data_IF_901133720993
#
_entry.id   IF_901133720993
#
_cell.length_a   1.000
_cell.length_b   1.000
_cell.length_c   1.000
_cell.angle_alpha   90.00
_cell.angle_beta   90.00
_cell.angle_gamma   90.00
#
_symmetry.space_group_name_H-M   'P 1'
#
loop_
_entity.id
_entity.type
_entity.pdbx_description
1 polymer ?
#
# COMPACT_ATOMS: atom_id res chain seq x y z
N UNK A 1 -9.97 -24.97 -68.53
CA UNK A 1 -10.41 -23.97 -67.32
C UNK A 1 -11.23 -24.94 -66.03
N UNK A 2 -11.08 -26.83 -65.86
CA UNK A 2 -11.10 -26.67 -64.61
C UNK A 2 -10.33 -26.24 -63.42
N UNK A 3 -8.77 -26.44 -63.70
CA UNK A 3 -7.75 -26.56 -63.37
C UNK A 3 -7.93 -24.35 -62.33
N UNK A 4 -8.56 -23.81 -63.07
CA UNK A 4 -8.27 -22.27 -62.70
C UNK A 4 -9.59 -21.77 -62.22
N UNK A 5 -10.93 -22.88 -62.19
CA UNK A 5 -11.79 -22.96 -61.59
C UNK A 5 -11.40 -23.03 -59.87
N UNK A 6 -11.27 -24.32 -59.79
CA UNK A 6 -10.09 -25.35 -58.52
C UNK A 6 -9.93 -24.06 -57.63
N UNK A 7 -8.68 -23.54 -58.47
CA UNK A 7 -7.85 -22.31 -57.77
C UNK A 7 -8.16 -21.09 -56.80
N UNK A 8 -9.41 -20.53 -57.76
CA UNK A 8 -10.01 -19.64 -57.62
C UNK A 8 -11.31 -19.89 -56.17
N UNK A 9 -11.66 -21.00 -56.52
CA UNK A 9 -12.58 -21.44 -54.94
C UNK A 9 -11.55 -22.01 -53.64
N UNK A 10 -10.53 -22.50 -53.92
CA UNK A 10 -9.95 -22.36 -52.90
C UNK A 10 -9.01 -20.89 -52.53
N UNK A 11 -8.79 -19.72 -53.23
CA UNK A 11 -8.32 -18.98 -53.27
C UNK A 11 -9.76 -17.81 -51.93
N UNK A 12 -10.87 -18.27 -52.37
CA UNK A 12 -11.84 -17.56 -52.09
C UNK A 12 -12.30 -17.85 -50.51
N UNK A 13 -12.27 -19.18 -50.68
CA UNK A 13 -12.72 -20.07 -49.40
C UNK A 13 -11.31 -19.65 -48.28
N UNK A 14 -9.97 -19.02 -49.08
CA UNK A 14 -9.05 -18.86 -47.98
C UNK A 14 -9.38 -17.66 -47.34
N UNK A 15 -9.74 -16.69 -48.57
CA UNK A 15 -10.37 -15.03 -48.09
C UNK A 15 -11.28 -15.36 -46.96
N UNK A 16 -12.34 -16.37 -47.38
CA UNK A 16 -13.08 -16.09 -46.16
C UNK A 16 -12.96 -16.53 -44.94
N UNK A 17 -11.99 -17.37 -44.92
CA UNK A 17 -10.95 -18.46 -43.31
C UNK A 17 -10.50 -17.23 -43.07
N UNK A 18 -9.75 -15.91 -43.66
CA UNK A 18 -8.98 -15.35 -43.53
C UNK A 18 -9.60 -14.18 -42.35
N UNK A 19 -10.98 -13.97 -42.35
CA UNK A 19 -12.22 -12.77 -41.52
C UNK A 19 -12.55 -13.35 -40.26
N UNK A 20 -12.28 -14.97 -40.11
CA UNK A 20 -12.96 -15.14 -38.81
C UNK A 20 -11.79 -15.21 -37.52
N UNK A 21 -10.34 -14.88 -37.75
CA UNK A 21 -9.39 -15.08 -36.53
C UNK A 21 -8.84 -13.69 -36.59
N UNK A 22 -9.44 -12.39 -37.19
CA UNK A 22 -8.65 -11.28 -36.88
C UNK A 22 -9.18 -10.40 -35.91
N UNK A 23 -8.21 -9.69 -35.13
CA UNK A 23 -7.94 -9.18 -33.71
C UNK A 23 -9.42 -7.89 -33.76
N UNK A 24 -9.75 -7.36 -34.81
CA UNK A 24 -10.14 -6.17 -35.43
C UNK A 24 -10.22 -4.89 -35.15
N UNK A 25 -10.90 -4.08 -34.57
CA UNK A 25 -9.88 -2.30 -35.32
C UNK A 25 -9.21 -2.06 -34.08
N UNK A 26 -8.19 -1.45 -34.22
CA UNK A 26 -7.43 -1.27 -32.79
C UNK A 26 -8.48 0.35 -32.07
N UNK A 27 -9.08 -0.31 -31.00
CA UNK A 27 -9.89 0.46 -30.11
C UNK A 27 -8.37 1.79 -29.33
N UNK A 28 -8.54 2.64 -29.34
CA UNK A 28 -7.88 4.11 -28.50
C UNK A 28 -7.94 4.10 -27.10
N UNK A 29 -6.37 3.09 -26.87
CA UNK A 29 -6.40 3.13 -25.29
C UNK A 29 -7.14 4.44 -24.28
N UNK A 30 -7.53 4.19 -22.98
CA UNK A 30 -7.69 5.36 -22.45
C UNK A 30 -6.69 6.32 -21.86
N UNK A 31 -6.59 7.62 -21.87
CA UNK A 31 -6.07 8.49 -21.65
C UNK A 31 -5.52 8.38 -20.53
N UNK A 32 -4.21 8.42 -19.69
CA UNK A 32 -3.47 9.10 -18.37
C UNK A 32 -3.41 10.31 -18.32
N UNK A 33 -4.05 10.73 -17.04
CA UNK A 33 -3.95 12.15 -16.71
C UNK A 33 -2.59 12.27 -16.89
N UNK A 34 -2.07 13.95 -17.32
CA UNK A 34 -1.01 14.50 -17.10
C UNK A 34 -0.98 15.20 -15.55
N UNK A 35 0.07 14.96 -14.46
CA UNK A 35 0.44 16.34 -13.61
C UNK A 35 0.40 17.62 -13.72
N UNK A 36 0.87 18.34 -14.89
CA UNK A 36 0.87 19.47 -15.34
C UNK A 36 -0.67 19.99 -15.91
N UNK A 37 -1.12 19.19 -16.72
CA UNK A 37 -2.32 19.63 -16.92
C UNK A 37 -3.43 19.96 -15.89
N UNK A 38 -3.60 19.12 -14.84
CA UNK A 38 -4.06 19.61 -13.40
C UNK A 38 -3.31 20.49 -12.56
N UNK A 39 -2.92 21.57 -13.28
CA UNK A 39 -2.29 22.99 -12.31
C UNK A 39 -0.97 22.74 -11.58
N UNK A 40 -0.60 21.25 -11.15
CA UNK A 40 0.86 20.96 -10.74
C UNK A 40 1.84 22.16 -11.51
N UNK A 41 2.69 22.66 -10.98
CA UNK A 41 3.58 23.41 -11.37
C UNK A 41 5.13 23.21 -11.01
N UNK A 42 6.23 23.13 -11.76
CA UNK A 42 7.58 22.67 -11.61
C UNK A 42 8.12 23.42 -10.45
N UNK A 43 8.53 22.85 -9.49
CA UNK A 43 9.52 23.67 -8.02
C UNK A 43 10.78 22.78 -8.23
N UNK A 44 11.85 23.79 -7.87
CA UNK A 44 12.78 23.66 -7.22
C UNK A 44 13.14 23.26 -6.04
N UNK A 45 11.93 22.55 -5.12
CA UNK A 45 12.09 22.26 -3.65
C UNK A 45 12.53 20.99 -3.87
N UNK A 46 13.30 20.91 -2.48
CA UNK A 46 14.22 19.75 -2.30
C UNK A 46 13.32 18.66 -1.85
N UNK A 47 13.48 17.33 -2.26
CA UNK A 47 12.56 16.38 -2.49
C UNK A 47 12.92 15.99 -0.58
N UNK A 48 11.78 15.18 0.04
CA UNK A 48 12.22 14.78 1.53
C UNK A 48 13.10 13.34 0.85
N UNK A 49 14.10 13.95 2.21
CA UNK A 49 15.04 12.68 2.10
C UNK A 49 13.96 11.13 2.90
N UNK A 50 15.16 10.33 2.70
CA UNK A 50 14.55 8.69 2.79
C UNK A 50 14.44 8.61 4.19
N UNK A 51 14.95 9.23 4.89
CA UNK A 51 14.79 9.37 6.35
C UNK A 51 14.17 10.68 7.06
N UNK A 52 13.03 11.15 6.09
CA UNK A 52 12.32 12.59 6.40
C UNK A 52 12.13 12.93 7.42
N UNK A 53 12.28 12.17 8.87
CA UNK A 53 11.47 12.01 9.96
C UNK A 53 12.58 12.36 11.14
N UNK A 54 13.97 12.42 10.51
CA UNK A 54 14.82 12.82 10.99
C UNK A 54 14.58 14.28 11.59
N UNK A 55 14.62 15.39 10.47
CA UNK A 55 14.08 16.77 10.36
C UNK A 55 13.81 17.46 11.27
N UNK A 56 12.78 16.33 12.17
CA UNK A 56 12.50 17.20 13.69
C UNK A 56 13.39 17.01 14.59
N UNK A 57 14.51 16.78 14.13
CA UNK A 57 15.64 16.16 15.58
C UNK A 57 15.62 15.29 17.05
N UNK A 58 14.62 14.86 17.16
CA UNK A 58 14.49 13.87 18.02
C UNK A 58 14.77 12.37 17.89
N UNK A 59 15.91 12.09 18.42
CA UNK A 59 16.79 10.88 18.66
C UNK A 59 15.38 9.70 18.69
N UNK A 60 13.99 10.23 19.99
CA UNK A 60 14.00 8.90 20.27
C UNK A 60 12.94 8.15 19.48
N UNK A 61 11.98 9.23 18.35
CA UNK A 61 11.72 9.12 17.48
C UNK A 61 12.34 8.21 15.96
N UNK A 62 13.75 9.11 16.00
CA UNK A 62 14.27 8.19 14.65
C UNK A 62 14.59 7.15 15.32
N UNK A 63 15.17 6.17 16.58
CA UNK A 63 14.98 5.14 16.66
C UNK A 63 13.80 4.17 17.08
N UNK A 64 12.64 4.92 17.17
CA UNK A 64 11.28 3.98 17.28
C UNK A 64 11.12 3.58 15.72
N UNK A 65 11.53 4.67 14.39
CA UNK A 65 11.09 4.34 13.47
C UNK A 65 11.88 3.45 12.62
N UNK A 66 13.10 3.72 13.25
CA UNK A 66 14.17 2.39 13.10
C UNK A 66 13.73 1.33 12.98
N UNK A 67 13.40 1.39 14.54
CA UNK A 67 12.74 0.02 14.98
C UNK A 67 11.97 -0.87 14.27
N UNK A 68 10.59 0.17 14.14
CA UNK A 68 9.20 -0.34 13.63
C UNK A 68 9.96 -1.08 12.17
N UNK A 69 10.80 -0.08 11.26
CA UNK A 69 10.85 -0.39 9.58
C UNK A 69 11.70 -1.38 9.64
N UNK A 70 12.37 -1.80 10.66
CA UNK A 70 13.28 -3.40 10.82
C UNK A 70 12.44 -4.29 11.55
N UNK A 71 11.43 -4.38 12.39
CA UNK A 71 10.85 -5.58 13.23
C UNK A 71 9.18 -5.68 12.60
N UNK A 72 8.56 -4.67 11.59
CA UNK A 72 7.27 -4.55 11.37
C UNK A 72 6.94 -5.65 10.61
N UNK A 73 5.53 -6.73 11.41
CA UNK A 73 5.66 -7.77 10.04
C UNK A 73 4.37 -7.44 9.29
N UNK A 74 3.79 -6.51 8.92
CA UNK A 74 3.22 -5.72 8.12
C UNK A 74 3.92 -5.48 6.69
N UNK A 75 5.14 -4.88 7.27
CA UNK A 75 6.35 -4.56 5.93
C UNK A 75 6.83 -5.78 5.74
N UNK A 76 7.03 -6.43 6.29
CA UNK A 76 7.44 -8.33 6.34
C UNK A 76 6.61 -8.96 5.05
N UNK A 77 5.30 -8.41 5.36
CA UNK A 77 4.18 -9.29 4.66
C UNK A 77 4.58 -8.48 3.16
N UNK A 78 4.97 -7.20 3.23
CA UNK A 78 4.81 -6.39 1.92
C UNK A 78 6.36 -7.27 0.98
N UNK A 79 7.28 -7.29 2.20
CA UNK A 79 8.45 -8.01 0.85
C UNK A 79 8.41 -9.44 0.79
N UNK A 80 7.65 -10.10 0.89
CA UNK A 80 6.96 -11.41 1.08
C UNK A 80 6.23 -11.60 -0.55
N UNK A 81 5.04 -10.40 -0.64
CA UNK A 81 4.20 -10.30 -1.76
C UNK A 81 5.18 -9.32 -3.00
N UNK A 82 6.40 -9.47 -3.22
CA UNK A 82 6.96 -8.90 -3.91
C UNK A 82 7.88 -10.22 -4.10
N UNK A 83 8.55 -11.13 -3.22
CA UNK A 83 8.58 -12.19 -3.57
C UNK A 83 7.65 -13.35 -4.56
N UNK A 84 6.71 -13.14 -3.98
CA UNK A 84 5.57 -13.80 -4.67
C UNK A 84 5.33 -13.33 -6.31
N UNK A 85 5.70 -12.43 -6.35
CA UNK A 85 5.30 -11.43 -7.96
C UNK A 85 6.59 -11.97 -8.74
N UNK A 86 7.96 -12.14 -8.01
CA UNK A 86 8.89 -12.54 -8.27
C UNK A 86 8.76 -13.83 -9.02
N UNK A 87 8.38 -14.64 -8.18
CA UNK A 87 8.50 -16.06 -8.73
C UNK A 87 7.80 -16.38 -9.37
N UNK A 88 6.67 -15.47 -9.70
CA UNK A 88 5.61 -15.71 -10.69
C UNK A 88 6.09 -15.68 -12.04
N UNK A 89 7.24 -14.03 -11.78
CA UNK A 89 8.01 -13.89 -13.63
C UNK A 89 8.84 -15.34 -13.23
N UNK A 90 9.41 -15.61 -12.58
CA UNK A 90 10.81 -16.57 -13.11
C UNK A 90 9.77 -18.00 -13.66
N UNK A 91 8.69 -17.84 -12.94
CA UNK A 91 7.56 -19.20 -13.69
C UNK A 91 7.55 -18.92 -15.45
N UNK A 92 7.11 -17.49 -15.48
CA UNK A 92 6.48 -17.30 -16.48
C UNK A 92 7.85 -17.80 -17.47
N UNK A 93 8.95 -16.73 -16.98
CA UNK A 93 10.04 -16.84 -17.62
C UNK A 93 11.09 -18.13 -18.16
N UNK A 94 10.53 -19.46 -17.56
CA UNK A 94 10.79 -20.49 -17.36
C UNK A 94 9.59 -21.34 -18.59
N UNK A 95 8.74 -20.60 -18.26
CA UNK A 95 7.83 -21.70 -19.81
C UNK A 95 7.99 -21.19 -21.08
N UNK A 96 9.39 -20.28 -21.30
CA UNK A 96 10.05 -20.06 -22.18
C UNK A 96 11.21 -21.18 -22.87
N UNK A 97 11.48 -21.97 -21.93
CA UNK A 97 12.62 -22.72 -21.45
C UNK A 97 11.92 -24.41 -22.55
N UNK A 98 12.90 -25.02 -22.89
CA UNK A 98 12.29 -26.46 -23.79
C UNK A 98 11.81 -26.97 -21.72
N UNK A 99 10.81 -27.71 -22.06
CA UNK A 99 10.01 -28.31 -20.96
C UNK A 99 10.16 -30.15 -21.05
N UNK A 100 10.82 -30.79 -20.57
CA UNK A 100 10.99 -32.01 -20.55
C UNK A 100 9.83 -32.88 -18.93
N UNK A 101 9.45 -33.59 -19.48
CA UNK A 101 8.51 -34.46 -18.65
C UNK A 101 9.11 -36.09 -18.94
N UNK A 102 8.66 -36.33 -17.81
CA UNK A 102 8.48 -38.35 -17.80
C UNK A 102 7.12 -38.66 -17.52
N UNK A 103 6.37 -39.39 -18.34
CA UNK A 103 5.35 -40.27 -18.09
C UNK A 103 5.31 -41.43 -18.58
N UNK A 104 4.94 -42.45 -17.50
CA UNK A 104 5.15 -44.14 -17.24
C UNK A 104 3.43 -44.37 -17.29
N UNK A 105 3.10 -45.03 -18.11
CA UNK A 105 1.70 -45.72 -17.96
C UNK A 105 1.47 -47.38 -18.15
N UNK A 106 1.50 -47.75 -17.50
CA UNK A 106 1.25 -49.28 -17.26
C UNK A 106 -0.68 -49.97 -16.83
N UNK A 107 -1.46 -50.18 -17.98
CA UNK A 107 -2.57 -50.47 -17.69
C UNK A 107 -2.74 -51.90 -18.60
N UNK A 108 -3.75 -52.39 -17.25
CA UNK A 108 -3.74 -54.12 -18.08
C UNK A 108 -5.48 -53.55 -18.59
N UNK A 109 -5.88 -53.81 -19.81
CA UNK A 109 -6.92 -53.60 -20.75
C UNK A 109 -7.23 -54.70 -21.26
N UNK A 110 -8.81 -54.63 -21.35
CA UNK A 110 -9.63 -55.45 -22.46
C UNK A 110 -9.50 -54.96 -23.58
N UNK A 111 -9.18 -55.29 -25.12
CA UNK A 111 -9.50 -54.52 -26.07
C UNK A 111 -10.73 -55.36 -26.52
N UNK A 112 -11.44 -54.08 -26.72
CA UNK A 112 -12.96 -54.65 -27.14
C UNK A 112 -12.98 -55.36 -28.42
N UNK A 113 -14.10 -56.84 -29.54
CA UNK A 113 -13.93 -57.02 -30.08
C UNK A 113 -14.68 -56.11 -31.35
N UNK A 114 -15.66 -55.07 -30.54
CA UNK A 114 -16.29 -54.20 -31.48
C UNK A 114 -15.58 -53.04 -32.03
N UNK A 115 -14.10 -52.85 -31.69
CA UNK A 115 -13.45 -51.65 -31.54
C UNK A 115 -12.05 -51.87 -33.33
N UNK A 116 -11.06 -51.08 -33.59
CA UNK A 116 -10.77 -50.62 -34.64
C UNK A 116 -9.42 -51.32 -34.48
N UNK A 117 -9.55 -52.44 -33.13
CA UNK A 117 -8.04 -53.48 -33.22
C UNK A 117 -8.39 -54.87 -33.95
N UNK A 118 -7.89 -55.51 -34.47
CA UNK A 118 -7.84 -56.24 -35.38
C UNK A 118 -7.37 -57.66 -34.54
N UNK A 119 -8.13 -58.93 -34.75
CA UNK A 119 -7.32 -60.00 -34.11
C UNK A 119 -5.77 -60.52 -34.62
N UNK A 120 -5.32 -60.83 -33.48
CA UNK A 120 -5.91 -61.57 -32.35
C UNK A 120 -5.96 -61.03 -30.88
N UNK A 121 -5.60 -59.57 -31.22
CA UNK A 121 -6.06 -58.46 -29.94
C UNK A 121 -7.22 -58.58 -29.47
N UNK A 122 -8.03 -57.73 -30.65
CA UNK A 122 -9.41 -58.26 -30.36
C UNK A 122 -9.71 -58.94 -29.43
N UNK A 123 -11.04 -59.17 -28.14
CA UNK A 123 -11.18 -59.71 -27.23
C UNK A 123 -10.25 -59.90 -26.12
N UNK A 124 -9.21 -60.18 -26.59
CA UNK A 124 -7.80 -60.02 -25.60
C UNK A 124 -7.43 -58.96 -24.09
N UNK A 125 -7.47 -59.68 -23.28
CA UNK A 125 -6.63 -59.10 -21.92
C UNK A 125 -4.94 -58.81 -22.01
N UNK A 126 -4.49 -57.75 -22.22
CA UNK A 126 -2.75 -57.21 -22.33
C UNK A 126 -2.49 -56.19 -21.74
N UNK A 127 -1.23 -56.08 -21.13
CA UNK A 127 -0.75 -54.90 -20.50
C UNK A 127 -0.51 -54.29 -22.04
N UNK A 128 -0.90 -52.55 -21.54
CA UNK A 128 -0.70 -52.28 -22.68
C UNK A 128 0.35 -50.76 -21.67
N UNK A 129 1.61 -50.72 -22.17
CA UNK A 129 2.46 -49.95 -21.59
C UNK A 129 3.15 -49.24 -22.10
N UNK A 130 3.60 -47.80 -21.45
CA UNK A 130 4.54 -47.00 -22.23
C UNK A 130 5.45 -46.07 -21.27
N UNK A 131 6.74 -46.32 -21.77
CA UNK A 131 7.46 -45.03 -20.49
C UNK A 131 8.64 -44.47 -21.74
N UNK A 132 8.03 -42.77 -21.23
CA UNK A 132 8.20 -41.95 -22.45
C UNK A 132 8.94 -40.66 -22.05
N UNK A 133 9.90 -39.86 -22.46
CA UNK A 133 10.83 -38.89 -22.04
C UNK A 133 9.95 -37.84 -23.15
N UNK A 134 8.96 -36.98 -22.97
CA UNK A 134 8.54 -35.95 -24.27
C UNK A 134 9.38 -34.93 -23.63
N UNK A 135 10.04 -34.00 -24.94
CA UNK A 135 10.23 -32.63 -24.56
C UNK A 135 9.51 -31.78 -25.59
N UNK A 136 8.76 -30.87 -24.59
CA UNK A 136 8.19 -29.56 -25.42
C UNK A 136 8.72 -28.33 -25.88
N UNK A 137 8.85 -27.46 -26.93
CA UNK A 137 9.38 -26.28 -26.81
C UNK A 137 8.51 -25.18 -27.35
N UNK A 138 8.34 -24.54 -27.04
CA UNK A 138 7.37 -23.31 -27.96
C UNK A 138 8.19 -22.38 -28.16
N UNK A 139 8.22 -22.24 -29.88
CA UNK A 139 9.04 -21.12 -30.55
C UNK A 139 8.34 -19.80 -30.19
N UNK A 140 8.43 -18.62 -29.59
CA UNK A 140 8.02 -17.20 -29.49
C UNK A 140 8.14 -16.64 -30.73
N UNK A 141 7.86 -17.03 -31.83
CA UNK A 141 7.57 -16.41 -33.05
C UNK A 141 6.52 -15.29 -32.92
N UNK A 142 5.73 -14.96 -32.04
CA UNK A 142 5.12 -13.88 -32.54
C UNK A 142 4.71 -12.98 -30.86
N UNK A 143 5.68 -13.42 -30.26
CA UNK A 143 6.44 -12.43 -28.59
C UNK A 143 4.82 -12.89 -27.73
N UNK A 144 4.61 -13.77 -27.92
CA UNK A 144 3.17 -14.29 -26.77
C UNK A 144 4.03 -14.10 -25.09
N UNK A 145 4.78 -15.59 -25.69
CA UNK A 145 5.81 -15.21 -24.17
C UNK A 145 6.55 -14.63 -23.59
N UNK A 146 6.97 -13.82 -24.00
CA UNK A 146 8.09 -12.17 -24.12
C UNK A 146 7.18 -10.93 -23.35
N UNK A 147 5.99 -10.88 -24.14
CA UNK A 147 4.45 -10.16 -23.63
C UNK A 147 4.74 -10.38 -22.67
N UNK A 148 4.09 -11.76 -21.99
CA UNK A 148 3.74 -12.50 -20.71
C UNK A 148 4.66 -12.01 -19.82
N UNK A 149 5.58 -12.44 -20.06
CA UNK A 149 7.13 -11.87 -18.98
C UNK A 149 7.34 -10.70 -18.66
N UNK A 150 7.19 -9.78 -19.96
CA UNK A 150 7.01 -8.42 -19.45
C UNK A 150 5.67 -7.97 -18.60
N UNK A 151 4.75 -8.33 -19.40
CA UNK A 151 3.63 -8.54 -18.21
C UNK A 151 3.77 -9.26 -16.56
N UNK A 152 4.57 -10.09 -16.07
CA UNK A 152 4.95 -10.23 -14.78
C UNK A 152 5.89 -9.66 -14.38
N UNK A 153 7.26 -9.22 -15.15
CA UNK A 153 8.01 -8.24 -14.62
C UNK A 153 6.98 -7.04 -14.22
N UNK A 154 6.43 -6.39 -14.74
CA UNK A 154 5.80 -5.20 -14.74
C UNK A 154 5.07 -5.14 -13.61
N UNK A 155 4.27 -6.53 -12.69
CA UNK A 155 3.43 -6.78 -11.91
C UNK A 155 4.29 -6.98 -10.79
N UNK A 156 5.94 -7.18 -10.85
CA UNK A 156 6.84 -7.32 -9.71
C UNK A 156 7.51 -6.26 -9.75
N UNK A 157 7.79 -4.72 -10.27
CA UNK A 157 7.91 -3.62 -10.14
C UNK A 157 6.46 -2.84 -9.33
N UNK A 158 5.58 -3.22 -10.00
CA UNK A 158 4.21 -2.63 -9.01
C UNK A 158 4.68 -3.22 -7.37
N UNK A 159 4.68 -4.38 -7.11
CA UNK A 159 4.83 -4.59 -5.97
C UNK A 159 6.36 -4.35 -5.33
N UNK A 160 7.23 -4.50 -5.63
CA UNK A 160 8.56 -3.84 -5.66
C UNK A 160 7.49 -2.16 -4.99
N UNK A 161 7.03 -1.45 -5.77
CA UNK A 161 6.62 0.04 -5.33
C UNK A 161 5.84 -0.11 -4.07
N UNK A 162 4.56 -1.02 -3.86
CA UNK A 162 3.85 -1.05 -3.18
C UNK A 162 4.74 -1.21 -1.95
N UNK A 163 5.70 -2.22 -1.93
CA UNK A 163 6.29 -2.20 -0.61
C UNK A 163 7.16 -1.10 0.17
N UNK A 164 7.73 -0.05 -0.87
CA UNK A 164 8.14 0.71 -0.71
C UNK A 164 7.05 2.01 -0.26
N UNK A 165 5.48 1.83 -0.75
CA UNK A 165 4.65 2.79 -0.43
C UNK A 165 4.02 2.39 1.29
N UNK A 166 4.11 1.05 1.48
CA UNK A 166 4.13 0.27 2.91
C UNK A 166 4.80 0.74 3.71
N UNK A 167 6.67 1.06 3.31
CA UNK A 167 7.18 1.75 4.40
C UNK A 167 7.05 3.05 4.49
N UNK A 168 7.26 4.29 3.97
CA UNK A 168 6.43 5.42 3.78
C UNK A 168 5.57 5.42 5.02
N UNK A 169 4.38 4.81 4.54
CA UNK A 169 2.80 4.44 5.48
C UNK A 169 3.30 4.13 6.80
N UNK A 170 4.12 3.06 7.42
CA UNK A 170 4.13 2.46 8.19
C UNK A 170 5.17 3.96 8.93
N UNK A 171 6.46 4.14 8.99
CA UNK A 171 7.18 6.11 9.48
C UNK A 171 6.50 6.81 9.42
N UNK A 172 5.25 6.87 8.50
CA UNK A 172 4.37 8.09 8.81
C UNK A 172 3.44 7.54 10.34
N UNK A 173 2.99 6.63 10.57
CA UNK A 173 1.38 6.21 11.01
C UNK A 173 2.77 6.39 12.75
N UNK A 174 3.81 5.68 12.81
CA UNK A 174 4.78 5.66 13.90
C UNK A 174 4.78 7.17 14.16
N UNK A 175 5.41 8.25 13.34
CA UNK A 175 5.39 9.47 13.70
C UNK A 175 4.36 10.06 14.17
N UNK A 176 2.98 9.79 13.62
CA UNK A 176 1.82 10.86 13.74
C UNK A 176 1.08 9.90 15.56
N UNK A 177 2.03 8.68 15.59
CA UNK A 177 1.60 8.10 17.20
C UNK A 177 2.43 8.40 17.82
N UNK A 178 3.82 8.49 17.56
CA UNK A 178 4.94 9.14 18.46
C UNK A 178 4.00 11.22 18.95
N UNK A 179 3.84 11.65 17.96
CA UNK A 179 3.30 13.15 18.27
C UNK A 179 2.10 12.71 19.08
N UNK A 180 1.46 12.40 18.64
CA UNK A 180 -0.12 12.12 19.52
C UNK A 180 0.50 11.70 21.14
N UNK A 181 1.24 10.58 21.15
CA UNK A 181 2.15 10.47 22.74
C UNK A 181 2.29 11.65 23.02
N UNK A 182 3.41 12.65 22.93
CA UNK A 182 3.62 13.61 23.45
C UNK A 182 2.75 14.71 23.55
N UNK A 183 1.78 14.31 22.73
CA UNK A 183 0.29 15.19 22.96
C UNK A 183 -0.16 14.91 24.19
N UNK A 184 -0.67 13.79 24.59
CA UNK A 184 -1.28 13.10 26.20
C UNK A 184 -0.56 13.27 26.79
N UNK A 185 1.08 13.24 27.09
CA UNK A 185 2.40 13.60 27.94
C UNK A 185 2.14 15.17 28.18
N UNK A 186 2.08 15.96 27.56
CA UNK A 186 1.45 17.33 27.65
C UNK A 186 0.23 17.88 28.42
N UNK A 187 -0.58 17.27 28.23
CA UNK A 187 -1.57 17.39 28.19
C UNK A 187 -2.18 16.91 29.99
N UNK A 188 -1.33 15.74 30.20
CA UNK A 188 -1.25 15.23 31.42
C UNK A 188 -0.54 15.99 32.57
N UNK A 189 1.07 16.73 31.81
CA UNK A 189 1.69 17.41 32.70
C UNK A 189 1.09 19.01 32.69
N UNK A 190 -0.08 19.91 32.13
CA UNK A 190 -0.88 20.51 32.16
C UNK A 190 -1.84 20.08 33.09
N UNK A 191 -2.51 19.31 33.38
CA UNK A 191 -3.49 19.09 34.39
C UNK A 191 -2.72 18.48 35.67
N UNK A 192 -1.69 18.46 35.61
CA UNK A 192 -1.33 18.29 37.17
C UNK A 192 -0.63 19.45 37.78
N UNK A 193 -0.47 20.31 37.00
CA UNK A 193 -0.08 22.08 37.10
C UNK A 193 -1.27 22.76 37.56
N UNK A 194 -2.27 22.14 36.63
CA UNK A 194 -3.45 23.00 37.38
C UNK A 194 -4.18 22.41 38.93
N UNK A 195 -3.93 21.01 39.11
CA UNK A 195 -3.96 20.42 40.22
C UNK A 195 -3.17 21.26 41.89
N UNK A 196 -2.13 21.11 41.08
CA UNK A 196 -0.99 22.20 42.12
C UNK A 196 -1.84 23.61 42.20
N UNK A 197 -2.05 24.35 41.22
CA UNK A 197 -2.46 25.99 41.76
C UNK A 197 -3.57 26.20 41.79
N UNK A 198 -4.99 24.72 41.91
CA UNK A 198 -6.25 24.28 42.65
C UNK A 198 -5.53 24.24 44.28
N UNK A 199 -4.60 23.61 44.54
CA UNK A 199 -4.64 22.93 45.85
C UNK A 199 -3.81 24.42 46.51
N UNK A 200 -3.25 25.59 45.44
CA UNK A 200 -2.61 26.37 46.36
C UNK A 200 -3.55 27.51 46.56
N UNK A 201 -4.66 27.02 45.65
CA UNK A 201 -5.89 28.24 45.79
C UNK A 201 -7.11 27.84 46.76
N UNK A 202 -7.08 26.26 46.91
CA UNK A 202 -8.09 26.16 48.00
C UNK A 202 -7.21 26.83 49.40
N UNK A 203 -6.08 26.63 49.89
CA UNK A 203 -4.64 27.10 50.92
C UNK A 203 -5.75 28.27 51.08
N UNK A 204 -5.82 29.47 49.80
CA UNK A 204 -5.99 30.37 50.32
C UNK A 204 -7.38 30.43 50.34
N UNK A 205 -8.42 30.25 50.04
CA UNK A 205 -10.15 29.42 50.42
C UNK A 205 -9.84 29.43 51.93
N UNK A 206 -9.46 28.49 52.49
CA UNK A 206 -9.41 28.20 53.85
C UNK A 206 -8.96 29.08 54.66
N UNK A 207 -8.15 30.21 54.44
CA UNK A 207 -7.09 30.70 55.07
C UNK A 207 -8.13 32.12 55.06
N UNK A 208 -9.32 32.40 54.01
CA UNK A 208 -10.27 33.77 53.85
C UNK A 208 -11.33 33.30 54.91
N UNK A 209 -11.67 32.11 54.89
CA UNK A 209 -12.47 31.49 55.72
C UNK A 209 -12.34 31.31 56.99
N UNK A 210 -11.71 30.94 57.40
CA UNK A 210 -10.96 31.43 59.15
C UNK A 210 -10.99 32.88 59.21
N UNK A 211 -10.77 33.76 58.59
CA UNK A 211 -10.86 35.13 58.42
C UNK A 211 -12.44 35.92 58.39
N UNK A 212 -13.25 34.58 58.20
CA UNK A 212 -14.66 35.32 58.50
C UNK A 212 -15.13 36.08 56.57
N UNK A 213 -14.06 36.15 55.45
CA UNK A 213 -14.15 36.72 54.28
C UNK A 213 -14.62 35.68 53.54
N UNK A 214 -14.75 34.25 53.67
CA UNK A 214 -15.60 33.31 52.73
C UNK A 214 -16.16 32.67 53.51
N UNK A 215 -17.15 31.85 52.81
CA UNK A 215 -18.47 30.85 52.93
C UNK A 215 -17.72 29.22 52.90
N UNK A 216 -18.33 28.47 53.06
CA UNK A 216 -18.62 27.12 52.71
C UNK A 216 -18.69 26.38 51.02
N UNK A 217 -19.49 27.28 50.96
CA UNK A 217 -19.48 27.36 49.08
C UNK A 217 -18.21 27.10 48.56
N UNK A 218 -17.76 28.30 48.85
CA UNK A 218 -16.14 28.34 48.02
C UNK A 218 -15.70 27.01 48.36
N UNK A 219 -15.66 26.62 49.76
CA UNK A 219 -14.46 25.92 49.88
C UNK A 219 -15.29 24.20 48.80
N UNK A 220 -16.54 23.93 49.05
CA UNK A 220 -17.18 22.65 48.16
C UNK A 220 -16.51 23.05 46.79
N UNK A 221 -16.51 24.32 46.70
CA UNK A 221 -16.33 24.61 44.94
C UNK A 221 -14.97 24.06 44.46
N UNK A 222 -14.32 24.44 45.21
CA UNK A 222 -12.54 24.44 45.49
C UNK A 222 -12.14 22.52 45.60
N UNK A 223 -12.70 22.38 46.79
CA UNK A 223 -12.39 20.90 47.08
C UNK A 223 -13.36 19.74 45.74
N UNK A 224 -14.05 20.09 44.95
CA UNK A 224 -14.92 19.59 44.06
C UNK A 224 -14.03 19.64 42.27
N UNK A 225 -13.28 20.74 41.97
CA UNK A 225 -12.64 21.00 41.14
C UNK A 225 -11.48 20.08 41.50
N UNK A 226 -10.79 20.09 42.52
CA UNK A 226 -9.48 19.10 42.39
C UNK A 226 -9.75 17.48 42.22
N UNK A 227 -11.49 17.03 42.66
CA UNK A 227 -11.30 15.77 42.57
C UNK A 227 -11.54 15.89 41.31
N UNK A 228 -12.40 16.88 40.42
CA UNK A 228 -12.72 16.53 39.25
C UNK A 228 -11.38 16.61 37.98
N UNK A 229 -9.97 17.35 38.66
CA UNK A 229 -8.71 17.22 37.83
C UNK A 229 -8.21 15.95 38.28
N UNK A 230 -8.10 15.04 39.56
CA UNK A 230 -7.78 13.68 39.25
C UNK A 230 -8.31 13.38 38.46
N UNK A 231 -9.88 12.85 38.31
CA UNK A 231 -10.04 12.35 37.01
C UNK A 231 -9.68 12.53 35.69
N UNK A 232 -9.69 13.75 35.40
CA UNK A 232 -9.01 13.94 34.42
C UNK A 232 -7.82 13.33 34.36
N UNK A 233 -6.53 13.74 35.40
CA UNK A 233 -5.11 13.14 35.44
C UNK A 233 -5.43 11.43 35.01
N UNK A 234 -6.51 11.11 35.62
CA UNK A 234 -6.26 9.41 35.05
C UNK A 234 -6.85 9.29 33.93
N UNK A 235 -7.66 9.97 33.52
CA UNK A 235 -8.20 9.53 31.97
C UNK A 235 -6.94 9.80 31.11
N UNK A 236 -6.36 10.53 31.37
CA UNK A 236 -5.24 10.90 30.51
C UNK A 236 -3.90 9.93 31.17
N UNK A 237 -3.79 9.59 32.41
CA UNK A 237 -3.06 8.35 32.35
C UNK A 237 -3.28 6.95 31.25
N UNK A 238 -4.56 6.63 31.31
CA UNK A 238 -4.77 5.56 30.49
C UNK A 238 -4.98 6.25 28.91
N UNK A 239 -5.34 7.28 28.45
CA UNK A 239 -5.29 7.25 26.98
C UNK A 239 -3.69 7.43 26.94
N UNK A 240 -2.69 7.42 27.36
CA UNK A 240 -1.23 7.74 27.22
C UNK A 240 -0.81 5.96 27.06
N UNK A 241 -0.97 5.36 28.49
CA UNK A 241 -0.95 3.72 28.19
C UNK A 241 -1.24 2.96 26.81
N UNK A 242 -2.52 3.57 26.38
CA UNK A 242 -3.05 3.15 25.17
C UNK A 242 -2.42 3.65 23.97
N UNK A 243 -1.81 4.70 24.02
CA UNK A 243 -0.61 5.10 23.29
C UNK A 243 0.20 4.79 22.94
N UNK A 244 1.13 4.68 23.99
CA UNK A 244 2.20 3.65 24.05
C UNK A 244 1.84 2.01 23.68
N UNK A 245 0.80 1.57 23.74
CA UNK A 245 0.31 0.21 22.94
C UNK A 245 0.55 0.33 21.96
N UNK A 246 -0.11 1.01 21.14
CA UNK A 246 -0.27 1.45 19.75
C UNK A 246 1.04 1.61 19.34
N UNK A 247 1.78 2.46 20.09
CA UNK A 247 3.13 2.96 18.96
C UNK A 247 3.94 1.30 19.23
N UNK A 248 3.85 0.63 20.27
CA UNK A 248 4.94 -1.01 20.16
C UNK A 248 4.14 -2.10 19.42
N UNK A 249 2.67 -1.77 19.21
CA UNK A 249 1.84 -2.59 18.32
C UNK A 249 2.80 -2.26 16.68
N UNK A 250 3.03 -0.62 15.97
CA UNK A 250 3.90 -0.26 14.91
C UNK A 250 5.20 -0.92 14.73
N UNK A 251 5.39 -0.11 16.26
CA UNK A 251 7.12 -0.87 15.93
C UNK A 251 7.46 -2.34 16.13
N UNK A 252 6.24 -3.44 16.35
CA UNK A 252 6.49 -4.66 16.06
C UNK A 252 7.43 -5.11 17.56
N UNK A 253 6.26 -4.43 18.92
CA UNK A 253 6.97 -4.96 19.98
C UNK A 253 5.86 -5.31 20.90
N UNK A 254 6.37 -6.28 22.40
CA UNK A 254 5.16 -6.33 23.11
C UNK A 254 4.82 -4.81 23.60
N UNK A 255 3.45 -4.69 24.71
CA UNK A 255 3.27 -3.43 25.23
C UNK A 255 4.10 -3.01 25.85
N UNK A 256 4.91 -3.65 26.84
CA UNK A 256 5.99 -3.40 27.67
C UNK A 256 6.84 -3.27 27.41
N UNK A 257 7.24 -2.48 26.02
CA UNK A 257 8.35 -2.19 25.17
C UNK A 257 8.76 -0.68 25.29
N UNK A 258 7.52 0.00 25.27
CA UNK A 258 7.55 1.92 25.57
C UNK A 258 6.84 2.15 27.20
N UNK A 259 6.51 1.03 28.19
CA UNK A 259 6.15 2.08 29.29
C UNK A 259 6.66 2.93 29.94
N UNK A 260 7.45 3.46 29.62
CA UNK A 260 8.78 4.62 30.01
C UNK A 260 8.73 5.77 29.44
N UNK A 261 8.08 5.43 27.88
CA UNK A 261 8.22 6.28 27.11
C UNK A 261 7.60 7.81 27.83
N UNK A 262 8.28 9.07 27.09
CA UNK A 262 7.81 10.41 27.36
C UNK A 262 8.27 11.62 26.73
N UNK A 263 7.67 10.90 25.58
CA UNK A 263 8.20 12.47 24.46
C UNK A 263 7.52 13.58 25.06
N UNK A 264 8.43 14.91 24.74
CA UNK A 264 8.38 16.24 24.51
C UNK A 264 7.71 16.96 23.45
N UNK A 265 6.80 17.37 23.41
CA UNK A 265 6.36 18.74 22.28
C UNK A 265 7.34 19.72 22.29
N UNK A 266 8.03 20.32 23.46
CA UNK A 266 8.99 21.06 23.61
C UNK A 266 10.29 21.09 22.86
N UNK A 267 10.83 21.90 22.00
CA UNK A 267 11.66 21.34 21.42
C UNK A 267 12.02 21.04 20.25
N UNK A 268 10.89 20.18 19.58
CA UNK A 268 10.42 19.30 18.79
C UNK A 268 10.57 20.66 17.27
N UNK A 269 11.67 20.54 16.28
CA UNK A 269 11.62 21.31 15.14
C UNK A 269 10.62 21.44 14.65
N UNK A 270 10.29 22.50 13.78
CA UNK A 270 9.11 22.51 12.51
C UNK A 270 10.20 22.05 11.46
N UNK A 271 9.67 21.24 10.29
CA UNK A 271 10.22 20.56 9.46
C UNK A 271 10.15 21.55 8.39
N UNK A 272 10.79 22.68 7.68
CA UNK A 272 10.71 23.06 6.43
C UNK A 272 10.37 22.67 5.65
N UNK A 273 9.06 22.76 5.29
CA UNK A 273 8.52 21.68 4.13
C UNK A 273 7.97 23.01 2.78
N UNK A 274 8.13 22.73 1.74
CA UNK A 274 8.19 23.29 0.62
C UNK A 274 6.59 23.71 0.72
N UNK A 275 6.46 25.90 0.23
CA UNK A 275 5.39 26.37 0.14
C UNK A 275 4.22 25.53 -0.48
N UNK A 276 4.81 25.53 -1.49
CA UNK A 276 4.24 25.44 -3.46
C UNK A 276 4.49 23.78 -3.14
N UNK A 277 3.44 23.26 -4.20
CA UNK A 277 3.42 22.03 -4.98
C UNK A 277 3.78 21.77 -6.51
N UNK A 278 4.82 20.43 -6.11
CA UNK A 278 5.88 20.79 -7.48
C UNK A 278 5.07 19.70 -7.86
N UNK A 279 4.74 19.75 -9.07
CA UNK A 279 4.30 18.48 -9.98
C UNK A 279 5.53 16.96 -10.44
N UNK A 280 6.66 17.26 -10.17
CA UNK A 280 7.60 16.16 -10.03
C UNK A 280 7.19 15.25 -8.92
N UNK A 281 6.97 16.27 -8.03
CA UNK A 281 7.17 15.58 -6.56
C UNK A 281 5.92 14.03 -6.74
N UNK A 282 4.75 14.73 -7.02
CA UNK A 282 3.76 13.58 -7.37
C UNK A 282 4.04 12.34 -8.13
N UNK A 283 4.79 12.33 -9.32
CA UNK A 283 5.17 11.15 -10.38
C UNK A 283 6.70 10.57 -9.93
N UNK A 284 6.99 10.83 -8.21
CA UNK A 284 7.97 9.63 -7.29
C UNK A 284 7.14 9.24 -6.25
N UNK A 285 5.76 9.22 -6.13
CA UNK A 285 4.97 8.58 -5.29
C UNK A 285 5.07 7.38 -5.10
N UNK A 286 5.57 6.42 -4.48
CA UNK A 286 5.29 4.90 -4.69
C UNK A 286 4.00 4.38 -5.00
N UNK A 287 3.34 4.87 -4.63
CA UNK A 287 2.01 4.08 -4.62
C UNK A 287 1.28 4.59 -6.60
N UNK A 288 1.75 5.66 -6.90
CA UNK A 288 1.70 6.20 -8.13
C UNK A 288 2.58 5.64 -9.17
N UNK A 289 3.76 4.94 -8.81
CA UNK A 289 4.59 4.24 -9.48
C UNK A 289 4.07 2.98 -9.89
N UNK A 290 3.52 2.40 -8.60
CA UNK A 290 3.02 0.99 -8.47
C UNK A 290 2.02 1.32 -9.50
N UNK A 291 0.96 1.98 -9.81
CA UNK A 291 0.09 1.96 -10.92
C UNK A 291 0.43 2.39 -12.10
N UNK A 292 1.50 3.31 -12.00
CA UNK A 292 2.34 3.09 -13.77
C UNK A 292 2.38 1.89 -14.06
N UNK A 293 3.45 0.99 -13.05
CA UNK A 293 4.12 -0.60 -13.49
C UNK A 293 2.74 -1.67 -14.15
N UNK A 294 1.60 -1.09 -13.01
CA UNK A 294 0.15 -2.05 -13.36
C UNK A 294 -0.67 -1.58 -14.74
N UNK A 295 -0.68 -0.11 -15.10
CA UNK A 295 -0.98 0.21 -16.32
C UNK A 295 0.07 -0.50 -17.65
N UNK A 296 1.36 -0.61 -17.97
CA UNK A 296 2.52 -1.13 -18.37
C UNK A 296 2.26 -2.35 -18.48
N UNK A 297 2.25 -3.28 -17.44
CA UNK A 297 1.79 -4.38 -17.37
C UNK A 297 0.40 -5.21 -17.87
N UNK A 298 -1.14 -4.42 -17.80
CA UNK A 298 -1.87 -4.41 -18.61
C UNK A 298 -2.05 -4.40 -20.16
N UNK A 299 -0.79 -2.81 -20.87
CA UNK A 299 -1.03 -2.82 -22.00
C UNK A 299 0.15 -4.40 -22.42
N UNK A 300 0.83 -4.83 -21.61
CA UNK A 300 1.70 -6.25 -22.51
C UNK A 300 0.49 -7.50 -22.03
N UNK A 301 -0.32 -7.31 -21.23
CA UNK A 301 -1.83 -8.74 -20.98
C UNK A 301 -2.59 -8.61 -22.59
N UNK A 302 -2.94 -7.14 -23.27
CA UNK A 302 -3.07 -7.07 -24.67
C UNK A 302 -2.51 -7.71 -25.51
N UNK A 303 -1.45 -7.25 -25.61
CA UNK A 303 0.12 -7.94 -26.58
C UNK A 303 -0.05 -9.41 -26.22
N UNK A 304 -0.50 -10.42 -24.86
CA UNK A 304 -0.63 -11.35 -25.08
C UNK A 304 -1.86 -11.79 -25.95
N UNK A 305 -2.61 -11.30 -25.37
CA UNK A 305 -4.11 -11.48 -26.08
C UNK A 305 -4.07 -11.38 -27.66
N UNK A 306 -3.36 -10.16 -28.24
CA UNK A 306 -3.00 -10.32 -29.51
C UNK A 306 -2.56 -11.66 -30.00
N UNK A 307 -1.51 -11.91 -29.31
CA UNK A 307 -0.67 -12.77 -29.95
C UNK A 307 -0.99 -14.25 -30.05
N UNK A 308 -2.27 -14.26 -29.41
CA UNK A 308 -3.05 -15.99 -29.34
C UNK A 308 -3.96 -15.87 -30.90
N UNK A 309 -3.97 -14.45 -31.70
CA UNK A 309 -4.47 -14.38 -33.22
C UNK A 309 -3.38 -15.37 -33.89
N UNK A 310 -2.68 -15.36 -33.77
CA UNK A 310 -1.28 -15.78 -34.88
C UNK A 310 -1.12 -17.64 -34.67
N UNK A 311 -0.32 -18.40 -35.37
CA UNK A 311 0.00 -19.12 -35.08
C UNK A 311 1.15 -19.92 -34.29
N UNK A 312 0.71 -20.69 -33.69
CA UNK A 312 1.83 -21.41 -32.20
C UNK A 312 2.68 -22.53 -32.66
N UNK A 313 3.72 -21.98 -32.93
CA UNK A 313 4.46 -23.45 -33.05
C UNK A 313 5.90 -23.85 -32.13
N UNK A 314 5.26 -25.63 -31.75
CA UNK A 314 6.38 -25.89 -30.58
C UNK A 314 6.76 -26.87 -31.13
N UNK A 315 8.32 -27.01 -31.00
CA UNK A 315 9.41 -27.98 -31.52
C UNK A 315 8.98 -28.99 -30.37
N UNK A 316 8.32 -30.43 -30.70
CA UNK A 316 8.28 -31.52 -30.28
C UNK A 316 9.50 -32.92 -30.06
N UNK A 317 9.70 -33.63 -29.07
CA UNK A 317 10.76 -34.72 -29.53
C UNK A 317 9.98 -35.29 -28.44
N UNK A 318 9.97 -36.81 -28.18
CA UNK A 318 10.21 -37.75 -27.32
C UNK A 318 11.12 -38.99 -27.63
N UNK A 319 11.57 -39.69 -26.49
CA UNK A 319 11.97 -40.84 -26.63
C UNK A 319 11.55 -41.68 -25.52
N UNK A 320 11.21 -42.89 -26.01
CA UNK A 320 10.41 -43.61 -25.32
C UNK A 320 10.52 -45.76 -25.39
N UNK A 321 9.81 -46.60 -24.36
CA UNK A 321 9.36 -47.53 -24.66
C UNK A 321 7.71 -47.86 -24.50
N UNK A 322 6.99 -49.11 -25.72
CA UNK A 322 5.80 -48.90 -25.52
C UNK A 322 5.78 -50.26 -25.94
N UNK A 323 4.80 -51.27 -25.40
CA UNK A 323 4.77 -52.58 -25.42
C UNK A 323 3.70 -53.07 -25.32
N UNK A 324 3.12 -54.33 -25.70
CA UNK A 324 2.21 -55.00 -24.95
C UNK A 324 2.92 -56.20 -24.81
N UNK A 325 2.11 -56.17 -23.46
CA UNK A 325 2.78 -57.23 -22.64
C UNK A 325 3.72 -56.73 -21.99
N UNK A 326 4.42 -56.81 -20.56
CA UNK A 326 4.96 -56.49 -19.87
C UNK A 326 6.05 -57.25 -20.21
N UNK A 327 6.33 -58.33 -20.75
CA UNK A 327 7.31 -58.95 -20.66
C UNK A 327 8.90 -58.34 -21.61
N UNK A 328 7.92 -57.97 -22.83
CA UNK A 328 8.74 -57.32 -23.76
C UNK A 328 8.65 -56.01 -23.49
N UNK A 329 8.77 -55.53 -22.70
CA UNK A 329 8.34 -54.15 -22.39
C UNK A 329 9.64 -52.73 -22.46
N UNK A 330 11.12 -54.02 -21.73
CA UNK A 330 12.38 -53.71 -21.93
C UNK A 330 13.15 -54.10 -23.14
N UNK A 331 12.77 -54.44 -24.08
CA UNK A 331 13.40 -55.26 -25.12
C UNK A 331 13.59 -54.07 -26.32
N UNK A 332 14.79 -53.97 -26.94
CA UNK A 332 14.98 -53.18 -27.93
C UNK A 332 13.79 -52.71 -29.24
N UNK A 333 12.86 -54.01 -29.66
CA UNK A 333 11.84 -53.72 -30.49
C UNK A 333 10.62 -52.87 -29.73
N UNK A 334 10.61 -52.01 -28.48
CA UNK A 334 9.51 -51.48 -28.10
C UNK A 334 10.12 -50.29 -27.96
N UNK A 335 11.42 -49.51 -28.61
CA UNK A 335 12.01 -48.36 -28.64
C UNK A 335 10.68 -47.62 -29.76
N UNK A 336 10.39 -46.47 -28.96
CA UNK A 336 9.92 -45.42 -29.26
C UNK A 336 10.55 -44.11 -29.79
N UNK A 337 10.89 -43.22 -30.49
CA UNK A 337 11.40 -41.99 -30.67
C UNK A 337 10.64 -40.95 -31.97
N UNK A 338 10.51 -39.94 -31.62
CA UNK A 338 10.51 -38.84 -33.01
C UNK A 338 10.47 -37.41 -32.35
N UNK A 339 11.00 -36.86 -33.58
CA UNK A 339 10.68 -35.27 -33.39
C UNK A 339 9.94 -34.57 -34.54
N UNK A 340 9.70 -33.45 -34.31
CA UNK A 340 8.93 -32.49 -35.44
C UNK A 340 8.57 -31.19 -34.93
N UNK A 341 8.41 -30.04 -35.92
CA UNK A 341 7.26 -29.32 -35.21
C UNK A 341 5.86 -29.30 -35.14
N UNK A 342 4.92 -29.02 -34.31
CA UNK A 342 3.72 -28.61 -34.33
C UNK A 342 3.08 -27.47 -34.44
N UNK A 343 2.27 -27.15 -35.20
CA UNK A 343 1.73 -26.06 -35.70
C UNK A 343 0.63 -26.12 -34.96
N UNK A 344 -0.31 -24.85 -33.84
CA UNK A 344 -1.90 -25.04 -33.93
C UNK A 344 -2.18 -23.23 -34.56
N UNK A 345 -2.91 -23.33 -35.24
CA UNK A 345 -3.49 -22.20 -35.61
C UNK A 345 -5.35 -22.29 -35.49
N UNK A 346 -6.36 -21.20 -34.41
CA UNK A 346 -7.22 -21.36 -34.44
C UNK A 346 -7.58 -20.76 -35.60
N UNK A 347 -8.84 -21.48 -36.43
CA UNK A 347 -8.96 -21.10 -37.97
C UNK A 347 -10.87 -20.61 -37.15
N UNK A 348 -10.86 -21.03 -36.28
CA UNK A 348 -12.48 -20.70 -35.97
C UNK A 348 -12.75 -20.98 -34.28
N UNK A 349 -13.28 -20.07 -33.32
CA UNK A 349 -12.96 -20.45 -32.24
C UNK A 349 -14.71 -19.61 -31.39
N UNK A 350 -15.99 -19.25 -32.10
CA UNK A 350 -16.95 -19.12 -31.90
C UNK A 350 -16.96 -17.36 -30.91
N UNK A 351 -15.79 -16.89 -31.45
CA UNK A 351 -15.18 -15.42 -31.17
C UNK A 351 -14.85 -15.68 -29.60
N UNK A 352 -14.47 -16.80 -28.86
CA UNK A 352 -13.46 -16.54 -27.80
C UNK A 352 -12.47 -15.44 -27.28
N UNK A 353 -11.33 -15.97 -28.79
CA UNK A 353 -10.29 -14.91 -28.82
C UNK A 353 -10.91 -13.51 -28.83
N UNK A 354 -11.67 -12.84 -29.68
CA UNK A 354 -12.13 -11.42 -29.55
C UNK A 354 -12.44 -11.61 -28.47
N UNK A 355 -13.50 -11.90 -27.18
CA UNK A 355 -13.85 -11.81 -26.03
C UNK A 355 -12.85 -11.68 -25.15
N UNK A 356 -11.58 -13.20 -25.26
CA UNK A 356 -10.54 -12.30 -24.55
C UNK A 356 -9.58 -11.07 -24.45
N UNK A 357 -9.47 -10.98 -25.59
CA UNK A 357 -8.97 -9.77 -26.19
C UNK A 357 -9.48 -8.03 -25.35
N UNK A 358 -11.14 -8.40 -26.18
CA UNK A 358 -11.88 -7.28 -25.18
C UNK A 358 -11.96 -7.61 -23.35
N UNK A 359 -11.73 -8.10 -23.09
CA UNK A 359 -11.58 -8.43 -21.33
C UNK A 359 -9.88 -7.91 -21.18
N UNK A 360 -9.20 -7.80 -21.65
CA UNK A 360 -7.55 -7.41 -21.56
C UNK A 360 -7.88 -5.90 -21.86
N UNK A 361 -8.63 -5.66 -23.10
CA UNK A 361 -8.49 -3.99 -23.39
C UNK A 361 -9.11 -3.03 -21.87
N UNK A 362 -10.94 -3.83 -21.41
CA UNK A 362 -11.07 -3.26 -20.38
C UNK A 362 -10.49 -3.70 -18.87
N UNK A 363 -9.40 -4.57 -18.92
CA UNK A 363 -8.84 -4.57 -17.60
C UNK A 363 -7.49 -3.27 -17.42
N UNK A 364 -7.36 -3.04 -18.90
CA UNK A 364 -5.68 -1.94 -19.26
C UNK A 364 -6.79 -0.58 -18.75
N UNK A 365 -7.65 -0.57 -19.48
CA UNK A 365 -8.51 0.92 -19.26
C UNK A 365 -9.17 0.70 -17.69
N UNK A 366 -9.35 -0.37 -16.89
CA UNK A 366 -9.41 0.18 -15.29
C UNK A 366 -7.88 0.64 -14.82
N UNK A 367 -7.22 -0.28 -14.82
CA UNK A 367 -5.96 0.17 -14.63
C UNK A 367 -5.37 1.76 -14.67
N UNK A 368 -5.60 2.24 -15.78
CA UNK A 368 -5.75 3.57 -16.64
C UNK A 368 -6.52 4.57 -15.20
N UNK A 369 -8.02 4.08 -15.02
CA UNK A 369 -8.66 4.72 -14.36
C UNK A 369 -8.25 4.57 -12.50
N UNK A 370 -7.41 3.41 -12.43
CA UNK A 370 -7.42 3.60 -11.25
C UNK A 370 -5.97 4.19 -10.96
N UNK A 371 -4.87 4.33 -11.80
CA UNK A 371 -3.63 5.40 -12.06
C UNK A 371 -4.08 6.83 -12.04
N UNK A 372 -5.61 7.50 -12.64
CA UNK A 372 -6.06 8.63 -12.69
C UNK A 372 -6.59 9.10 -11.08
N UNK A 373 -7.15 8.14 -10.77
CA UNK A 373 -8.02 8.21 -9.13
C UNK A 373 -6.82 8.53 -8.31
N UNK A 374 -6.13 7.38 -8.13
CA UNK A 374 -4.78 7.34 -7.42
C UNK A 374 -3.75 8.89 -7.39
N UNK A 375 -3.72 9.88 -9.36
CA UNK A 375 -3.00 11.08 -9.10
C UNK A 375 -4.07 11.89 -8.28
N UNK A 376 -5.20 12.20 -8.67
CA UNK A 376 -6.14 13.08 -8.37
C UNK A 376 -6.43 12.92 -6.91
N UNK A 377 -6.09 11.85 -5.91
CA UNK A 377 -6.41 11.39 -4.37
C UNK A 377 -4.89 12.46 -3.99
N UNK A 378 -3.61 11.79 -4.76
CA UNK A 378 -1.99 12.38 -4.64
C UNK A 378 -2.44 14.18 -4.31
N UNK A 379 -2.79 14.64 -5.58
CA UNK A 379 -2.96 16.21 -5.56
C UNK A 379 -3.73 16.73 -4.36
N UNK A 380 -4.68 16.10 -3.96
CA UNK A 380 -6.01 16.43 -3.07
C UNK A 380 -5.02 16.37 -1.72
N UNK A 381 -4.19 15.00 -1.51
CA UNK A 381 -3.82 15.07 -0.52
C UNK A 381 -2.53 16.63 -0.06
N UNK A 382 -1.94 16.41 -0.91
CA UNK A 382 -1.00 17.76 -0.97
C UNK A 382 -1.56 18.76 -0.63
N UNK A 383 -2.97 19.35 -1.12
CA UNK A 383 -3.06 20.55 -1.53
C UNK A 383 -3.59 20.67 -0.13
N UNK A 384 -4.56 19.54 0.39
CA UNK A 384 -5.30 19.70 1.83
C UNK A 384 -4.34 20.09 3.03
N UNK A 385 -3.30 19.29 2.53
CA UNK A 385 -1.84 19.32 4.02
C UNK A 385 -1.08 20.64 3.89
N UNK A 386 -0.92 21.37 3.01
CA UNK A 386 -0.13 22.66 2.59
C UNK A 386 -1.29 23.51 3.08
N UNK A 387 -2.48 23.81 2.42
CA UNK A 387 -3.29 24.62 3.30
C UNK A 387 -3.97 24.40 4.86
N UNK A 388 -3.56 23.52 5.42
CA UNK A 388 -3.83 22.58 6.60
C UNK A 388 -2.54 23.60 7.48
N UNK A 389 -1.34 23.18 6.82
CA UNK A 389 -0.26 24.10 7.80
C UNK A 389 -0.17 25.78 7.75
N UNK A 390 -0.52 25.85 6.42
CA UNK A 390 -0.99 27.49 6.73
C UNK A 390 -2.08 28.19 7.47
N UNK A 391 -2.50 27.28 7.82
CA UNK A 391 -3.92 27.37 8.66
C UNK A 391 -3.22 27.64 10.40
N UNK A 392 -2.81 26.43 10.33
CA UNK A 392 -2.49 26.47 11.87
C UNK A 392 -1.15 26.81 12.00
N UNK A 393 -0.36 27.38 10.92
CA UNK A 393 0.57 28.54 11.55
C UNK A 393 -0.48 29.83 11.97
N UNK A 394 -1.50 30.35 11.03
CA UNK A 394 -1.96 31.11 11.78
C UNK A 394 -2.75 31.13 13.05
N UNK A 395 -3.40 30.00 13.08
CA UNK A 395 -3.97 29.96 14.18
C UNK A 395 -3.16 29.57 15.71
N UNK A 396 -1.83 28.82 15.97
CA UNK A 396 -1.29 29.17 16.51
C UNK A 396 -0.46 30.66 17.02
N UNK A 397 -0.16 31.48 16.25
CA UNK A 397 0.08 32.72 16.47
C UNK A 397 -0.85 33.24 17.44
N UNK A 398 -2.42 33.55 17.17
CA UNK A 398 -3.67 33.52 17.66
C UNK A 398 -3.63 33.06 19.13
N UNK A 399 -3.21 31.91 18.89
CA UNK A 399 -3.55 30.70 19.99
C UNK A 399 -2.41 31.54 21.20
N UNK A 400 -1.35 31.66 20.86
CA UNK A 400 -0.64 32.26 21.54
C UNK A 400 -0.83 33.61 22.34
N UNK A 401 -1.68 34.71 21.78
CA UNK A 401 -1.67 35.77 22.35
C UNK A 401 -3.22 35.55 22.81
N UNK A 402 -3.96 34.85 22.72
CA UNK A 402 -5.04 34.02 23.66
C UNK A 402 -4.39 33.62 25.07
N UNK A 403 -3.83 33.15 25.17
CA UNK A 403 -2.90 32.21 25.77
C UNK A 403 -2.39 33.24 26.71
N UNK A 404 -1.46 34.55 26.37
CA UNK A 404 -0.74 35.44 27.29
C UNK A 404 -1.90 36.03 27.59
N UNK A 405 -2.89 36.28 27.32
CA UNK A 405 -4.00 37.39 27.92
C UNK A 405 -4.61 36.68 28.98
N UNK A 406 -5.23 35.69 28.35
CA UNK A 406 -5.73 34.28 29.64
C UNK A 406 -4.61 34.41 31.03
N UNK A 407 -3.83 34.35 31.08
CA UNK A 407 -2.34 34.12 31.79
C UNK A 407 -2.31 35.22 32.34
N UNK A 408 -2.39 36.87 32.34
CA UNK A 408 -2.61 37.84 32.76
C UNK A 408 -3.33 37.99 33.29
N UNK A 409 -4.70 38.04 32.72
CA UNK A 409 -6.04 37.82 33.22
C UNK A 409 -6.08 36.73 34.44
N UNK A 410 -5.56 35.97 34.46
CA UNK A 410 -5.69 34.89 36.06
C UNK A 410 -4.85 35.35 36.94
N UNK A 411 -3.65 36.10 37.17
CA UNK A 411 -2.33 36.63 37.69
C UNK A 411 -3.75 37.72 38.28
N UNK A 412 -3.96 38.46 37.45
CA UNK A 412 -5.21 39.82 38.47
C UNK A 412 -5.74 39.47 38.88
N UNK A 413 -6.87 38.34 38.37
CA UNK A 413 -7.77 38.09 39.45
C UNK A 413 -7.06 37.34 40.84
N UNK A 414 -6.13 36.68 40.59
CA UNK A 414 -5.67 35.89 42.41
C UNK A 414 -5.18 37.41 42.78
N UNK A 415 -4.21 38.15 42.47
CA UNK A 415 -4.38 39.13 43.06
C UNK A 415 -5.32 40.30 44.27
N UNK A 416 -6.68 39.89 43.09
CA UNK A 416 -7.63 41.28 43.33
C UNK A 416 -8.18 40.27 44.21
N UNK A 417 -8.67 38.96 44.49
CA UNK A 417 -9.28 38.24 45.50
C UNK A 417 -7.69 38.18 47.13
N UNK A 418 -6.84 38.04 46.49
CA UNK A 418 -5.79 38.17 48.13
C UNK A 418 -6.06 39.49 48.65
N UNK A 419 -6.02 40.47 47.84
CA UNK A 419 -6.59 41.88 47.93
C UNK A 419 -7.82 42.07 48.86
N UNK A 420 -9.20 41.14 48.74
CA UNK A 420 -10.50 41.32 49.28
C UNK A 420 -11.09 41.88 48.19
N UNK A 421 -10.36 42.56 46.96
CA UNK A 421 -10.81 43.35 45.82
C UNK A 421 -11.96 42.19 44.91
N UNK A 422 -11.56 41.28 44.67
CA UNK A 422 -12.76 40.23 44.06
C UNK A 422 -13.11 39.24 44.51
N UNK A 423 -14.18 37.82 43.84
CA UNK A 423 -14.42 37.01 44.53
C UNK A 423 -14.28 35.90 43.92
N UNK A 424 -14.06 34.79 44.36
CA UNK A 424 -13.40 33.11 44.27
C UNK A 424 -13.94 32.75 42.60
N UNK A 425 -15.77 33.11 42.20
CA UNK A 425 -15.74 33.02 40.92
C UNK A 425 -14.94 33.23 39.65
N UNK A 426 -14.37 34.71 39.75
CA UNK A 426 -13.56 35.08 39.45
C UNK A 426 -12.15 34.54 38.75
N UNK A 427 -11.33 34.00 39.91
CA UNK A 427 -10.25 33.50 40.11
C UNK A 427 -10.43 32.24 39.44
N UNK A 428 -11.57 31.20 40.00
CA UNK A 428 -12.38 30.05 39.08
C UNK A 428 -12.37 30.22 37.71
N UNK A 429 -13.04 31.20 37.24
CA UNK A 429 -13.29 31.44 35.73
C UNK A 429 -11.84 31.67 35.10
N UNK A 430 -11.09 32.07 35.61
CA UNK A 430 -10.02 32.60 34.75
C UNK A 430 -9.13 31.23 34.64
N UNK A 431 -9.26 30.98 35.96
CA UNK A 431 -8.12 29.52 35.78
C UNK A 431 -8.23 28.59 34.72
N UNK A 432 -9.93 28.64 34.69
CA UNK A 432 -10.05 27.33 34.03
C UNK A 432 -9.66 27.83 32.61
N UNK A 433 -10.30 28.90 32.29
CA UNK A 433 -9.90 29.54 30.98
C UNK A 433 -8.24 29.59 30.52
N UNK A 434 -7.47 29.72 31.61
CA UNK A 434 -5.65 29.44 31.09
C UNK A 434 -5.52 28.36 30.55
N UNK A 435 -6.20 26.84 31.44
CA UNK A 435 -5.67 25.75 31.56
C UNK A 435 -6.70 25.10 30.06
N UNK A 436 -7.80 26.01 29.88
CA UNK A 436 -8.18 25.75 28.20
C UNK A 436 -7.14 26.07 27.23
N UNK A 437 -6.36 27.39 27.02
CA UNK A 437 -5.38 28.06 26.25
C UNK A 437 -4.50 26.94 26.15
N UNK A 438 -3.97 27.04 27.30
CA UNK A 438 -2.61 26.22 27.68
C UNK A 438 -2.85 24.48 26.64
N UNK A 439 -3.93 24.12 26.91
CA UNK A 439 -4.43 22.96 26.18
C UNK A 439 -4.62 23.03 24.82
N UNK A 440 -5.65 23.85 24.32
CA UNK A 440 -5.43 24.53 22.72
C UNK A 440 -4.09 24.88 22.30
N UNK A 441 -3.17 25.62 22.94
CA UNK A 441 -1.91 25.49 22.34
C UNK A 441 -0.88 24.13 21.99
N UNK A 442 -1.30 22.91 23.37
CA UNK A 442 -0.54 21.76 23.00
C UNK A 442 -1.06 21.15 21.81
N UNK A 443 -2.58 20.80 21.32
CA UNK A 443 -3.00 20.57 19.99
C UNK A 443 -2.80 20.51 19.50
N UNK A 444 -2.82 21.84 19.23
CA UNK A 444 -2.49 22.75 18.00
C UNK A 444 -0.76 22.60 17.39
N UNK A 445 -0.02 22.65 18.17
CA UNK A 445 1.19 22.02 17.91
C UNK A 445 1.46 20.69 17.43
N UNK A 446 0.53 19.70 18.17
CA UNK A 446 0.52 18.21 17.60
C UNK A 446 -0.03 17.90 16.42
N UNK A 447 -1.20 19.24 15.97
CA UNK A 447 -1.46 18.99 14.82
C UNK A 447 -0.79 19.49 14.12
N UNK A 448 0.13 20.24 14.04
CA UNK A 448 0.91 21.09 13.32
C UNK A 448 2.01 20.03 13.04
N UNK A 449 2.34 19.63 13.59
CA UNK A 449 3.50 18.19 13.68
C UNK A 449 3.02 16.74 12.97
N UNK A 450 1.32 16.94 13.03
CA UNK A 450 0.66 15.37 12.68
C UNK A 450 0.37 16.15 10.96
N UNK A 451 0.22 17.07 10.62
CA UNK A 451 0.18 17.59 9.19
C UNK A 451 1.70 17.81 8.69
N UNK A 452 2.74 18.00 9.43
CA UNK A 452 3.81 18.06 8.98
C UNK A 452 4.20 16.37 8.38
N UNK A 453 3.78 15.40 8.91
CA UNK A 453 4.05 14.26 8.60
C UNK A 453 3.30 13.83 7.69
N UNK A 454 1.95 14.18 7.74
CA UNK A 454 0.84 13.94 6.13
C UNK A 454 1.38 14.15 5.37
N UNK A 455 2.11 15.51 5.15
CA UNK A 455 2.85 16.15 4.01
C UNK A 455 3.96 15.61 3.09
N UNK A 456 4.77 15.11 4.20
CA UNK A 456 5.68 14.11 3.91
C UNK A 456 5.14 12.82 3.24
N UNK A 457 4.67 12.27 3.83
CA UNK A 457 3.72 11.37 3.17
C UNK A 457 3.29 11.59 1.83
N UNK A 458 2.27 12.39 1.73
CA UNK A 458 1.89 13.02 0.86
C UNK A 458 2.52 13.72 -0.43
N UNK A 459 4.02 13.67 -0.21
CA UNK A 459 5.12 13.74 -1.33
C UNK A 459 5.83 12.88 -1.24
N UNK A 460 5.02 11.81 -0.85
CA UNK A 460 6.07 10.16 -1.43
C UNK A 460 7.11 9.73 -0.35
N UNK A 461 7.86 10.55 0.77
CA UNK A 461 8.32 9.92 1.84
C UNK A 461 9.74 9.55 1.25
N UNK A 462 10.45 10.70 0.45
CA UNK A 462 11.68 10.39 0.00
C UNK A 462 11.98 9.21 -1.18
N UNK A 463 10.96 8.87 -1.57
CA UNK A 463 11.06 7.67 -2.39
C UNK A 463 11.59 8.04 -3.69
N UNK A 464 12.78 6.92 -4.02
CA UNK A 464 13.22 6.93 -5.81
C UNK A 464 12.91 6.03 -6.09
N UNK A 465 12.43 6.37 -7.26
CA UNK A 465 12.56 4.66 -8.10
C UNK A 465 14.13 4.42 -9.12
N UNK A 466 14.80 3.14 -8.52
CA UNK A 466 15.44 2.95 -8.63
C UNK A 466 15.63 2.22 -10.23
#
# INVERSE_FOLDING_TARGET
MKRTAFALTVLATALWLAGCASPGAAVAPRAKLEPAALGATASTADWPAPTWWTAWGDAQLDAIVAQALAASPTLASAGERVRVAQAAADATGAARQPQANLSVELSDQRFTENGLVPPPLAGSIQWNNSAQIGVGWELDLFGRQRAALDAAIGQTRAAQADAQAARVLLAGNVASAYFNLARLVENRRLAAESLAQREQVLALVRQRIAAGLDTRVELRQAEGLIAQTQVEIESLDEATLRARHALAELAGQGPQAYATLSPALAGVRSAALPATLPADLIGRRADLVAQRWRVDAAGKEIDVARAQFYPNVNLVAFVGLSSLGLDRFVEAGSRTFGAGPALHLPLFDGGRLRAQLDAKRADADAAVDAYNATLLRALREVADEVGSLQSLERQQRAQAEATGAAEAAFELAVQRYQAGLGNFLTVLTAQTNVLAQRRAAADLKARHLAAEVALARALGGGYREA
#
